data_IF_608552841551
#
_entry.id   IF_608552841551
#
_cell.length_a   1.000
_cell.length_b   1.000
_cell.length_c   1.000
_cell.angle_alpha   90.00
_cell.angle_beta   90.00
_cell.angle_gamma   90.00
#
_symmetry.space_group_name_H-M   'P 1'
#
loop_
_entity.id
_entity.type
_entity.pdbx_description
1 polymer ?
#
# COMPACT_ATOMS: atom_id res chain seq x y z
N UNK A 1 -19.88 10.36 -3.28
CA UNK A 1 -20.33 11.21 -3.71
C UNK A 1 -21.56 11.92 -2.98
N UNK A 2 -21.94 13.92 -2.82
CA UNK A 2 -22.85 14.06 -1.99
C UNK A 2 -23.92 14.84 -2.83
N UNK A 3 -23.60 14.78 -4.19
CA UNK A 3 -24.96 15.53 -5.77
C UNK A 3 -25.17 14.59 -6.53
N UNK A 4 -25.97 14.44 -6.97
CA UNK A 4 -26.59 14.20 -7.90
C UNK A 4 -25.41 14.74 -9.58
N UNK A 5 -24.73 13.42 -10.30
CA UNK A 5 -23.98 14.40 -11.18
C UNK A 5 -25.13 15.02 -12.61
N UNK A 6 -26.20 14.32 -12.68
CA UNK A 6 -26.70 15.37 -13.88
C UNK A 6 -27.86 16.28 -13.48
N UNK A 7 -28.45 16.18 -11.99
CA UNK A 7 -29.35 17.52 -12.14
C UNK A 7 -28.94 18.13 -10.56
N UNK A 8 -27.56 17.90 -9.91
CA UNK A 8 -27.04 18.22 -8.65
C UNK A 8 -27.74 18.30 -7.73
N UNK A 9 -29.02 17.48 -7.32
CA UNK A 9 -29.38 17.53 -6.07
C UNK A 9 -28.73 16.92 -5.06
N UNK A 10 -29.51 17.23 -4.00
CA UNK A 10 -28.24 16.47 -2.73
C UNK A 10 -28.59 14.85 -2.75
N UNK A 11 -27.85 14.25 -2.09
CA UNK A 11 -28.25 12.58 -2.60
C UNK A 11 -28.16 12.59 -0.77
N UNK A 12 -29.11 11.57 -0.40
CA UNK A 12 -28.93 10.82 0.62
C UNK A 12 -28.54 9.82 1.18
N UNK A 13 -28.40 8.87 0.07
CA UNK A 13 -28.13 7.47 -0.14
C UNK A 13 -28.72 6.78 -0.51
N UNK A 14 -29.73 7.51 -1.07
CA UNK A 14 -30.94 6.26 -2.21
C UNK A 14 -30.07 5.89 -3.37
N UNK A 15 -30.30 4.86 -3.99
CA UNK A 15 -29.96 4.06 -5.08
C UNK A 15 -30.43 4.74 -6.58
N UNK A 16 -31.60 5.40 -6.53
CA UNK A 16 -31.73 6.62 -7.24
C UNK A 16 -31.97 7.90 -6.90
N UNK A 17 -32.01 8.73 -7.55
CA UNK A 17 -32.18 9.77 -7.74
C UNK A 17 -33.49 10.52 -7.40
N UNK A 18 -33.87 11.08 -6.35
CA UNK A 18 -35.43 11.61 -5.78
C UNK A 18 -35.64 12.75 -6.89
N UNK A 19 -34.82 13.73 -7.67
CA UNK A 19 -35.20 14.60 -8.29
C UNK A 19 -35.62 14.16 -9.99
N UNK A 20 -34.36 13.16 -10.44
CA UNK A 20 -34.22 13.14 -12.00
C UNK A 20 -34.93 11.73 -11.96
N UNK A 21 -34.97 10.91 -11.32
CA UNK A 21 -34.60 9.19 -11.63
C UNK A 21 -33.42 8.71 -11.84
N UNK A 22 -32.56 9.11 -12.11
CA UNK A 22 -31.27 9.04 -12.47
C UNK A 22 -31.18 7.73 -11.23
N UNK A 23 -30.54 6.30 -11.70
CA UNK A 23 -29.81 5.47 -11.16
C UNK A 23 -28.55 5.70 -11.05
N UNK A 24 -28.05 5.57 -9.45
CA UNK A 24 -26.87 5.56 -9.20
C UNK A 24 -26.27 4.63 -8.06
N UNK A 25 -26.58 3.44 -8.32
CA UNK A 25 -26.27 2.15 -7.52
C UNK A 25 -24.97 1.92 -7.84
N UNK A 26 -25.10 1.50 -9.27
CA UNK A 26 -23.68 1.52 -10.23
C UNK A 26 -22.41 2.42 -10.03
N UNK A 27 -22.94 3.71 -9.88
CA UNK A 27 -21.58 4.80 -9.88
C UNK A 27 -21.27 4.74 -8.69
N UNK A 28 -21.95 4.84 -7.30
CA UNK A 28 -21.57 4.33 -6.11
C UNK A 28 -20.77 3.42 -5.57
N UNK A 29 -20.94 2.12 -6.56
CA UNK A 29 -20.39 0.84 -6.61
C UNK A 29 -18.91 1.34 -7.06
N UNK A 30 -18.85 1.94 -8.04
CA UNK A 30 -17.87 2.54 -9.01
C UNK A 30 -16.65 2.82 -8.15
N UNK A 31 -17.44 4.04 -7.40
CA UNK A 31 -16.34 5.36 -5.97
C UNK A 31 -16.01 4.09 -5.32
N UNK A 32 -16.90 3.31 -4.40
CA UNK A 32 -16.29 2.61 -3.64
C UNK A 32 -15.21 1.74 -3.81
N UNK A 33 -15.73 0.78 -4.94
CA UNK A 33 -14.61 0.08 -5.95
C UNK A 33 -12.96 0.57 -5.73
N UNK A 34 -13.20 2.28 -6.42
CA UNK A 34 -11.89 2.86 -6.59
C UNK A 34 -11.05 3.06 -5.33
N UNK A 35 -11.98 3.71 -3.78
CA UNK A 35 -11.56 3.59 -2.70
C UNK A 35 -11.07 2.36 -2.22
N UNK A 36 -11.09 1.38 -2.00
CA UNK A 36 -11.16 -0.13 -2.34
C UNK A 36 -9.84 -0.79 -2.50
N UNK A 37 -9.05 -0.06 -4.07
CA UNK A 37 -8.20 -0.27 -4.99
C UNK A 37 -7.27 0.63 -3.94
N UNK A 38 -7.65 1.87 -3.97
CA UNK A 38 -6.25 2.90 -3.60
C UNK A 38 -6.31 2.80 -1.98
N UNK A 39 -6.64 2.09 -1.52
CA UNK A 39 -6.62 1.47 -0.01
C UNK A 39 -5.50 0.34 -0.02
N UNK A 40 -5.75 -0.92 -0.39
CA UNK A 40 -4.96 -1.87 -1.22
C UNK A 40 -3.49 -1.47 -1.46
N UNK A 41 -3.33 -0.24 -2.54
CA UNK A 41 -2.58 -0.06 -3.15
C UNK A 41 -1.40 0.83 -1.96
N UNK A 42 -2.13 1.81 -0.89
CA UNK A 42 -1.66 2.32 -0.19
C UNK A 42 -0.83 0.95 0.88
N UNK A 43 -1.50 -0.27 1.54
CA UNK A 43 -1.30 -1.08 2.05
C UNK A 43 -0.17 -2.02 1.50
N UNK A 44 0.07 -2.12 0.27
CA UNK A 44 1.14 -2.97 -0.65
C UNK A 44 2.93 -2.16 -0.22
N UNK A 45 2.28 -0.62 -0.46
CA UNK A 45 3.23 0.28 0.09
C UNK A 45 3.84 0.10 1.23
N UNK A 46 3.38 -0.45 2.40
CA UNK A 46 3.80 0.01 3.47
C UNK A 46 4.62 -1.48 3.71
N UNK A 47 4.31 -2.80 2.96
CA UNK A 47 4.91 -3.96 2.95
C UNK A 47 6.38 -4.03 1.35
N UNK A 48 6.41 -2.66 0.83
CA UNK A 48 7.34 -2.54 -0.01
C UNK A 48 6.87 -3.65 -1.00
N UNK A 49 5.49 -3.52 -1.22
CA UNK A 49 5.10 -4.93 -2.66
C UNK A 49 5.39 -4.15 -3.77
N UNK A 50 5.98 -3.06 -4.29
CA UNK A 50 5.48 -2.06 -5.26
C UNK A 50 5.07 -2.41 -6.34
N UNK A 51 5.21 -3.17 -7.05
CA UNK A 51 4.15 -4.09 -8.34
C UNK A 51 2.92 -4.38 -8.08
N UNK A 52 2.72 -4.65 -6.68
CA UNK A 52 1.31 -5.03 -6.32
C UNK A 52 0.57 -3.96 -5.89
N UNK A 53 1.53 -2.54 -5.37
CA UNK A 53 0.41 -1.02 -5.15
C UNK A 53 0.49 -0.62 -6.46
N UNK A 54 1.89 -0.98 -7.86
CA UNK A 54 1.05 -0.41 -9.23
C UNK A 54 0.38 -0.93 -10.03
N UNK A 55 -0.29 -2.05 -9.86
CA UNK A 55 -1.65 -2.45 -10.23
C UNK A 55 -2.52 -2.45 -9.76
N UNK A 56 -2.50 -2.41 -8.51
CA UNK A 56 -3.95 -1.30 -7.41
C UNK A 56 -4.01 0.10 -8.11
N UNK A 57 -3.10 0.91 -7.83
CA UNK A 57 -3.14 1.95 -8.36
C UNK A 57 -3.41 2.32 -10.00
N UNK A 58 -3.50 1.38 -10.81
CA UNK A 58 -3.86 1.10 -12.24
C UNK A 58 -5.17 0.92 -12.32
N UNK A 59 -5.71 -0.35 -11.13
CA UNK A 59 -7.30 -0.49 -11.03
C UNK A 59 -8.10 0.76 -10.38
N UNK A 60 -7.52 1.30 -9.37
CA UNK A 60 -7.77 2.72 -9.15
C UNK A 60 -8.18 3.77 -9.72
N UNK A 61 -7.46 4.45 -10.57
CA UNK A 61 -7.35 5.62 -11.30
C UNK A 61 -8.09 4.89 -12.67
N UNK A 62 -8.22 3.90 -13.41
CA UNK A 62 -8.76 3.17 -14.33
C UNK A 62 -10.81 3.25 -13.84
N UNK A 63 -11.17 3.22 -12.89
CA UNK A 63 -12.20 3.65 -12.09
C UNK A 63 -12.86 4.70 -12.19
N UNK A 64 -11.71 5.88 -11.44
CA UNK A 64 -12.19 7.19 -10.86
C UNK A 64 -10.86 7.60 -11.15
N UNK A 65 -10.60 9.37 -11.46
CA UNK A 65 -9.30 9.98 -11.31
C UNK A 65 -9.33 10.01 -9.78
N UNK A 66 -8.16 10.40 -9.33
CA UNK A 66 -7.94 10.78 -7.87
C UNK A 66 -6.43 10.83 -8.01
N UNK A 67 -6.29 12.60 -7.45
CA UNK A 67 -5.03 13.24 -7.31
C UNK A 67 -3.81 12.70 -6.28
N UNK A 68 -4.12 11.44 -5.19
CA UNK A 68 -3.36 11.20 -4.70
C UNK A 68 -3.41 9.64 -5.38
N UNK A 69 -3.82 9.01 -5.72
CA UNK A 69 -3.42 8.05 -6.87
C UNK A 69 -2.49 8.13 -7.83
N UNK A 70 -2.82 9.17 -8.54
CA UNK A 70 -2.05 10.25 -9.47
C UNK A 70 -0.47 10.36 -8.68
N UNK A 71 -0.66 10.65 -8.14
CA UNK A 71 0.54 11.32 -6.98
C UNK A 71 1.54 9.82 -6.63
N UNK A 72 0.76 9.08 -6.17
CA UNK A 72 1.28 7.57 -5.41
C UNK A 72 2.01 7.05 -6.99
N UNK A 73 1.35 7.00 -8.29
CA UNK A 73 1.57 6.16 -9.38
C UNK A 73 3.32 6.67 -9.93
N UNK A 74 2.86 8.23 -9.82
CA UNK A 74 4.15 9.46 -10.26
C UNK A 74 5.71 8.87 -9.29
N UNK A 75 5.11 8.73 -8.42
CA UNK A 75 6.17 7.83 -7.16
C UNK A 75 6.91 6.81 -7.27
N UNK A 76 6.05 6.04 -7.66
CA UNK A 76 6.51 4.51 -8.22
C UNK A 76 7.22 4.00 -9.27
N UNK A 77 6.96 5.41 -10.52
CA UNK A 77 7.81 5.66 -11.35
C UNK A 77 9.11 6.22 -11.47
N UNK A 78 9.46 6.66 -10.71
CA UNK A 78 10.80 7.31 -10.21
C UNK A 78 11.11 6.75 -9.52
N UNK A 79 10.45 6.21 -8.32
CA UNK A 79 11.76 5.03 -7.71
C UNK A 79 11.95 3.88 -8.75
N UNK A 80 11.24 3.60 -9.66
CA UNK A 80 11.94 2.46 -10.40
C UNK A 80 12.72 2.61 -11.90
N UNK A 81 12.85 4.35 -12.00
CA UNK A 81 14.08 4.83 -12.62
C UNK A 81 15.19 5.34 -11.71
N UNK A 82 15.43 5.53 -10.87
CA UNK A 82 16.44 5.56 -9.92
C UNK A 82 16.92 4.10 -9.63
N UNK A 83 18.10 4.34 -10.45
CA UNK A 83 19.23 3.18 -10.02
C UNK A 83 19.70 3.78 -8.77
N UNK A 84 19.70 3.05 -7.29
CA UNK A 84 19.70 3.77 -6.23
C UNK A 84 21.29 3.88 -5.80
N UNK A 85 21.62 4.71 -6.10
CA UNK A 85 23.37 4.68 -6.01
C UNK A 85 23.45 5.27 -4.29
N UNK A 86 23.96 3.85 -3.40
CA UNK A 86 23.57 3.94 -2.78
C UNK A 86 24.74 4.93 -2.02
N UNK A 87 24.58 6.16 -0.85
CA UNK A 87 24.93 7.26 -0.73
C UNK A 87 25.76 6.62 0.74
N UNK A 88 26.48 5.31 0.73
CA UNK A 88 27.35 4.73 1.66
C UNK A 88 29.38 4.78 0.71
N UNK A 89 29.25 5.52 -0.41
CA UNK A 89 30.63 6.04 -0.49
C UNK A 89 31.16 6.91 0.02
N UNK A 90 31.25 7.61 0.88
CA UNK A 90 31.73 8.80 1.50
C UNK A 90 31.77 8.88 2.80
N UNK A 91 32.61 8.09 3.72
CA UNK A 91 32.51 7.89 4.98
C UNK A 91 33.51 6.86 5.32
N UNK A 92 35.00 7.14 5.07
CA UNK A 92 36.03 6.52 5.65
C UNK A 92 37.34 6.74 5.00
N UNK A 93 37.82 7.71 5.56
CA UNK A 93 39.64 7.75 5.23
C UNK A 93 40.71 8.98 6.03
N UNK A 94 39.69 8.67 7.44
CA UNK A 94 41.17 9.60 8.09
C UNK A 94 40.32 9.38 9.91
N UNK A 95 41.13 8.37 10.72
CA UNK A 95 42.20 8.06 11.97
C UNK A 95 41.80 6.64 12.01
N UNK A 96 43.15 6.22 12.40
CA UNK A 96 43.56 5.05 12.95
C UNK A 96 42.60 5.27 13.91
N UNK A 97 42.51 4.44 15.05
CA UNK A 97 42.97 4.05 16.75
C UNK A 97 44.43 2.57 16.76
N UNK A 98 44.97 3.01 17.33
CA UNK A 98 45.34 2.36 18.21
C UNK A 98 44.63 1.60 19.40
N UNK A 99 45.68 0.65 20.38
CA UNK A 99 44.60 0.50 21.62
C UNK A 99 43.44 -0.25 21.93
N UNK A 100 44.10 -1.22 22.25
CA UNK A 100 43.07 -2.67 22.79
C UNK A 100 42.39 -2.49 24.05
N UNK A 101 40.87 -2.82 24.24
CA UNK A 101 40.17 -3.34 25.41
C UNK A 101 39.15 -4.54 25.04
N UNK A 102 39.28 -5.37 25.28
CA UNK A 102 37.90 -6.31 25.70
C UNK A 102 37.03 -5.72 26.83
N UNK A 103 36.08 -6.05 26.75
CA UNK A 103 35.21 -7.47 27.41
C UNK A 103 34.17 -7.77 26.47
N UNK A 104 33.66 -8.89 26.56
CA UNK A 104 32.73 -10.05 27.24
C UNK A 104 31.41 -10.62 26.35
N UNK A 105 31.56 -11.24 25.45
CA UNK A 105 30.93 -12.30 25.16
C UNK A 105 29.03 -11.68 25.75
N UNK A 106 28.55 -11.31 24.92
CA UNK A 106 27.27 -11.30 25.33
C UNK A 106 26.38 -12.17 24.34
N UNK A 107 25.58 -13.44 24.18
CA UNK A 107 25.37 -14.49 23.23
C UNK A 107 24.04 -14.52 22.69
N UNK A 108 24.15 -14.46 21.09
CA UNK A 108 23.29 -14.49 20.43
C UNK A 108 21.72 -15.33 20.75
N UNK A 109 21.65 -15.97 21.82
CA UNK A 109 20.58 -17.34 22.10
C UNK A 109 19.38 -16.65 23.24
N UNK A 110 20.05 -15.05 23.01
CA UNK A 110 18.71 -14.69 24.72
C UNK A 110 18.06 -13.57 23.78
N UNK A 111 17.92 -13.12 22.59
CA UNK A 111 17.17 -12.59 21.77
C UNK A 111 15.86 -13.10 20.94
N UNK A 112 16.29 -14.44 20.98
CA UNK A 112 15.03 -14.89 20.35
C UNK A 112 13.96 -15.39 20.76
N UNK A 113 13.78 -15.72 22.28
CA UNK A 113 13.13 -16.29 22.87
C UNK A 113 11.85 -15.25 23.23
N UNK A 114 11.67 -13.90 22.71
CA UNK A 114 10.41 -12.88 23.39
C UNK A 114 9.79 -12.21 22.69
N UNK A 115 9.29 -13.22 21.15
CA UNK A 115 8.40 -12.56 20.65
C UNK A 115 7.00 -14.05 20.17
N UNK A 116 6.55 -14.18 21.39
CA UNK A 116 5.26 -15.36 20.99
C UNK A 116 4.25 -14.45 20.68
N UNK A 117 3.63 -15.49 19.39
CA UNK A 117 1.72 -14.20 18.40
C UNK A 117 1.80 -15.16 17.85
N UNK A 118 1.82 -16.54 17.52
CA UNK A 118 0.89 -17.45 16.98
C UNK A 118 -0.01 -16.78 15.45
N UNK A 119 0.33 -17.72 14.12
CA UNK A 119 -0.90 -17.98 13.32
C UNK A 119 -0.75 -17.54 11.92
N UNK A 120 0.38 -18.07 11.20
CA UNK A 120 0.75 -17.92 9.65
C UNK A 120 1.20 -19.73 9.25
N UNK A 121 0.26 -20.82 9.97
CA UNK A 121 0.49 -21.76 9.44
C UNK A 121 -0.60 -22.73 8.86
N UNK A 122 -1.73 -22.00 8.81
CA UNK A 122 -3.02 -22.34 8.27
C UNK A 122 -3.53 -21.67 6.73
N UNK A 123 -3.01 -20.86 6.17
CA UNK A 123 -3.55 -19.85 5.34
C UNK A 123 -3.40 -20.76 3.89
N UNK A 124 -2.01 -21.39 3.64
CA UNK A 124 -1.75 -21.91 2.21
C UNK A 124 -2.20 -23.00 1.83
N UNK A 125 -3.39 -24.10 2.39
CA UNK A 125 -3.54 -25.23 2.49
C UNK A 125 -5.22 -25.30 1.83
N UNK A 126 -6.04 -24.29 1.51
CA UNK A 126 -7.45 -24.19 0.87
C UNK A 126 -7.25 -23.91 -0.39
N UNK A 127 -6.21 -23.80 -1.38
CA UNK A 127 -6.15 -24.23 -2.75
C UNK A 127 -6.08 -25.29 -3.39
N UNK A 128 -6.39 -26.37 -3.03
CA UNK A 128 -6.06 -27.96 -3.01
C UNK A 128 -7.55 -28.76 -2.62
N UNK A 129 -8.69 -28.45 -2.79
CA UNK A 129 -9.36 -29.81 -2.73
C UNK A 129 -11.03 -29.21 -2.82
N UNK A 130 -11.55 -29.02 -3.94
CA UNK A 130 -13.33 -29.64 -4.13
C UNK A 130 -13.44 -28.58 -5.32
N UNK A 131 -13.34 -29.33 -6.94
CA UNK A 131 -13.82 -30.48 -7.40
C UNK A 131 -12.93 -31.48 -8.12
#
# INVERSE_FOLDING_TARGET
MDRCPNCRARLDGAETCRRCGMELGLLRATERAADAWLRRAIAHLTRDEFECARQALHRALALRRDPLAESLRGLLHRTSSAVFEPLTASATAAASPDDGAEPETETLADHVARIPGRGLRAFYSRLFHRR
#
